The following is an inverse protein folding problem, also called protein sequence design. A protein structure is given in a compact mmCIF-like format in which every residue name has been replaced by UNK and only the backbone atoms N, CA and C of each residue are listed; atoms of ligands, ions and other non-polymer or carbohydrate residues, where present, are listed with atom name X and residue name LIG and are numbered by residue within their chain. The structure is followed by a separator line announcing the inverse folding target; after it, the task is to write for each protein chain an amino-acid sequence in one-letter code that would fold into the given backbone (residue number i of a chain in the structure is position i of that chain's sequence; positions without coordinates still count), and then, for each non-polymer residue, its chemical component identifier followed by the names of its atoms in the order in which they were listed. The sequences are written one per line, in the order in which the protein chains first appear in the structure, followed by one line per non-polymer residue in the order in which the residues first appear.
data_IF_449402777472
#
_entry.id   IF_449402777472
#
_cell.length_a   1.000
_cell.length_b   1.000
_cell.length_c   1.000
_cell.angle_alpha   90.00
_cell.angle_beta   90.00
_cell.angle_gamma   90.00
#
_symmetry.space_group_name_H-M   'P 1'
#
loop_
_entity.id
_entity.type
_entity.pdbx_description
1 polymer ?
#
# COMPACT_ATOMS: atom_id res chain seq x y z
N UNK A 1 12.32 -4.70 -17.95
CA UNK A 1 13.82 -5.10 -16.76
C UNK A 1 12.77 -5.81 -15.76
N UNK A 2 14.45 -6.50 -15.01
CA UNK A 2 14.09 -7.02 -13.72
C UNK A 2 14.07 -6.36 -12.70
N UNK A 3 14.11 -6.72 -11.18
CA UNK A 3 13.98 -6.03 -10.08
C UNK A 3 15.68 -5.29 -10.06
N UNK A 4 16.46 -6.41 -10.03
CA UNK A 4 17.83 -6.21 -10.20
C UNK A 4 17.96 -5.09 -10.77
N UNK A 5 17.93 -5.04 -12.64
CA UNK A 5 18.13 -4.29 -13.70
C UNK A 5 17.52 -2.92 -13.13
N UNK A 6 16.27 -2.71 -12.69
CA UNK A 6 15.34 -1.49 -12.11
C UNK A 6 16.17 -0.61 -11.39
N UNK A 7 16.62 -1.25 -10.38
CA UNK A 7 17.54 -0.72 -9.23
C UNK A 7 18.89 -0.81 -9.56
N UNK A 8 19.33 -1.25 -10.48
CA UNK A 8 20.99 -1.09 -11.03
C UNK A 8 21.09 0.11 -11.94
N UNK A 9 19.83 0.71 -12.48
CA UNK A 9 19.78 1.87 -13.15
C UNK A 9 19.66 3.28 -12.54
N UNK A 10 19.45 3.15 -11.43
CA UNK A 10 19.37 3.84 -10.36
C UNK A 10 20.84 4.56 -9.18
N UNK A 11 21.69 3.09 -9.48
CA UNK A 11 23.03 2.91 -8.69
C UNK A 11 24.07 4.07 -9.53
N UNK A 12 25.40 4.07 -8.78
CA UNK A 12 26.36 4.13 -9.49
C UNK A 12 26.68 3.47 -10.05
N UNK A 13 27.46 3.37 -11.88
CA UNK A 13 27.99 2.43 -12.98
C UNK A 13 28.90 1.97 -12.28
N UNK A 14 29.58 1.95 -11.24
CA UNK A 14 30.33 1.03 -10.28
C UNK A 14 30.36 -0.50 -10.31
N UNK A 15 28.92 -0.19 -10.03
CA UNK A 15 28.06 -1.52 -9.42
C UNK A 15 28.08 -2.63 -10.96
N UNK A 16 28.56 -3.54 -10.84
CA UNK A 16 28.03 -4.82 -11.78
C UNK A 16 26.63 -5.00 -11.25
N UNK A 17 25.69 -5.57 -12.39
CA UNK A 17 24.15 -5.85 -12.45
C UNK A 17 24.60 -7.50 -11.31
N UNK A 18 25.39 -8.15 -11.00
CA UNK A 18 25.31 -9.33 -10.45
C UNK A 18 25.76 -8.65 -8.60
N UNK A 19 26.68 -7.95 -8.42
CA UNK A 19 26.63 -7.13 -7.30
C UNK A 19 25.52 -6.67 -6.96
N UNK A 20 24.73 -6.37 -7.54
CA UNK A 20 23.29 -5.33 -7.16
C UNK A 20 22.62 -6.50 -6.71
N UNK A 21 22.55 -7.15 -7.72
CA UNK A 21 21.83 -8.90 -7.42
C UNK A 21 21.47 -9.14 -6.23
N UNK A 22 23.09 -9.51 -5.63
CA UNK A 22 23.37 -9.80 -4.25
C UNK A 22 23.40 -9.28 -3.03
N UNK A 23 23.78 -7.78 -3.59
CA UNK A 23 23.16 -6.88 -2.34
C UNK A 23 21.58 -6.84 -2.33
N UNK A 24 20.42 -6.88 -3.33
CA UNK A 24 19.35 -6.47 -3.36
C UNK A 24 18.71 -7.90 -1.99
N UNK A 25 19.43 -9.25 -2.50
CA UNK A 25 19.09 -10.31 -1.44
C UNK A 25 19.52 -10.20 -0.60
N UNK A 26 20.71 -9.67 0.42
CA UNK A 26 21.55 -9.19 1.34
C UNK A 26 20.50 -8.09 2.52
N UNK A 27 20.32 -7.35 1.63
CA UNK A 27 19.10 -6.16 2.22
C UNK A 27 17.97 -6.70 2.92
N UNK A 28 17.11 -7.36 1.58
CA UNK A 28 15.90 -7.67 1.46
C UNK A 28 15.79 -8.96 2.51
N UNK A 29 16.74 -10.14 2.53
CA UNK A 29 16.82 -10.95 3.30
C UNK A 29 16.61 -9.99 5.60
N UNK A 30 17.73 -9.11 5.37
CA UNK A 30 18.01 -8.55 6.55
C UNK A 30 16.80 -7.81 7.33
N UNK A 31 16.19 -7.17 6.39
CA UNK A 31 15.12 -6.73 6.84
C UNK A 31 14.00 -7.67 6.67
N UNK A 32 13.78 -8.92 6.50
CA UNK A 32 12.47 -9.50 6.42
C UNK A 32 11.56 -9.17 4.96
N UNK A 33 12.39 -8.44 3.91
CA UNK A 33 11.45 -8.07 2.36
C UNK A 33 11.65 -9.29 1.55
N UNK A 34 10.36 -9.75 0.93
CA UNK A 34 10.01 -10.51 0.04
C UNK A 34 10.63 -10.12 -0.85
N UNK A 35 11.51 -9.89 -1.85
CA UNK A 35 12.10 -9.17 -3.02
C UNK A 35 12.87 -10.47 -3.95
N UNK A 36 11.87 -10.91 -5.01
CA UNK A 36 13.08 -11.80 -6.11
C UNK A 36 13.39 -10.44 -6.59
N UNK A 37 15.27 -10.70 -7.16
CA UNK A 37 15.99 -9.62 -7.80
C UNK A 37 15.59 -9.93 -9.20
N UNK A 38 15.42 -11.24 -9.52
CA UNK A 38 15.48 -11.97 -11.04
C UNK A 38 13.82 -11.58 -11.91
N UNK A 39 12.72 -11.30 -11.13
CA UNK A 39 11.44 -11.30 -11.53
C UNK A 39 11.52 -9.78 -12.16
N UNK A 40 10.63 -9.67 -13.55
CA UNK A 40 10.30 -8.71 -14.02
C UNK A 40 9.16 -7.56 -13.51
N UNK A 41 9.57 -6.50 -13.29
CA UNK A 41 8.88 -5.49 -12.84
C UNK A 41 7.68 -5.11 -12.84
N UNK A 42 7.03 -5.01 -14.60
CA UNK A 42 5.85 -5.66 -14.84
C UNK A 42 5.04 -6.41 -14.39
N UNK A 43 5.46 -7.31 -13.56
CA UNK A 43 4.90 -8.66 -13.49
C UNK A 43 4.48 -8.50 -11.57
N UNK A 44 5.13 -7.96 -11.29
CA UNK A 44 5.24 -7.56 -9.64
C UNK A 44 4.10 -6.81 -9.09
N UNK A 45 3.19 -7.22 -8.21
CA UNK A 45 1.79 -6.68 -7.87
C UNK A 45 2.60 -5.00 -7.14
N UNK A 46 1.22 -4.22 -7.21
CA UNK A 46 2.13 -2.97 -6.40
C UNK A 46 2.95 -3.08 -5.23
N UNK A 47 2.37 -3.89 -4.21
CA UNK A 47 2.98 -3.96 -3.09
C UNK A 47 4.36 -4.51 -3.09
N UNK A 48 4.39 -5.78 -4.28
CA UNK A 48 5.98 -6.14 -4.50
C UNK A 48 6.42 -5.14 -4.85
N UNK A 49 5.94 -4.19 -5.96
CA UNK A 49 6.67 -3.39 -6.48
C UNK A 49 7.29 -1.57 -5.98
N UNK A 50 6.54 -1.59 -4.29
CA UNK A 50 6.86 -0.78 -3.30
C UNK A 50 7.81 -1.17 -2.59
N UNK A 51 8.07 -2.56 -2.49
CA UNK A 51 9.45 -3.41 -1.81
C UNK A 51 10.27 -3.36 -2.17
N UNK A 52 10.41 -3.91 -3.81
CA UNK A 52 11.60 -3.24 -4.47
C UNK A 52 11.88 -1.81 -4.49
N UNK A 53 11.13 -0.52 -4.21
CA UNK A 53 11.61 0.78 -4.23
C UNK A 53 12.01 1.03 -2.99
N UNK A 54 11.52 -0.09 -1.79
CA UNK A 54 12.09 0.20 -0.35
C UNK A 54 13.85 -0.37 -0.35
N UNK A 55 13.65 -1.69 -0.86
CA UNK A 55 15.29 -2.34 -0.98
C UNK A 55 15.99 -1.34 -1.80
N UNK A 56 15.76 -0.39 -2.94
CA UNK A 56 16.44 0.40 -3.55
C UNK A 56 17.19 1.59 -2.83
N UNK A 57 16.08 2.02 -1.91
CA UNK A 57 16.48 3.14 -1.48
C UNK A 57 17.28 2.88 -0.03
N UNK A 58 16.94 1.53 0.44
CA UNK A 58 17.66 0.69 1.38
C UNK A 58 19.27 0.28 1.50
N UNK A 59 19.32 0.21 -0.15
CA UNK A 59 21.29 0.21 -0.53
C UNK A 59 22.12 1.32 -0.59
N UNK A 60 21.54 2.69 -0.42
CA UNK A 60 21.88 4.17 -0.46
C UNK A 60 22.21 3.72 0.81
N UNK A 61 21.99 3.34 1.96
CA UNK A 61 22.27 3.62 3.53
C UNK A 61 21.98 5.02 3.92
N UNK A 62 20.76 5.35 3.95
CA UNK A 62 20.31 6.42 4.15
C UNK A 62 20.08 7.37 5.28
N UNK A 63 20.72 8.55 5.59
CA UNK A 63 20.40 8.92 7.09
C UNK A 63 19.44 9.54 6.91
N UNK A 64 18.37 9.71 6.18
CA UNK A 64 16.84 9.83 6.28
C UNK A 64 16.19 9.67 5.38
N UNK A 65 15.17 8.77 5.31
CA UNK A 65 14.21 7.86 4.39
C UNK A 65 12.79 8.97 4.57
N UNK A 66 12.09 9.28 3.50
CA UNK A 66 10.73 9.90 3.25
C UNK A 66 9.84 8.72 2.74
N UNK A 67 8.81 8.73 3.25
CA UNK A 67 7.99 7.52 3.01
C UNK A 67 6.90 8.42 2.89
N UNK A 68 5.76 8.21 1.42
CA UNK A 68 5.00 9.23 1.34
C UNK A 68 3.92 7.95 1.16
N UNK A 69 2.29 8.23 1.92
CA UNK A 69 1.59 7.00 1.88
C UNK A 69 1.60 5.90 1.57
N UNK A 70 3.11 5.12 2.44
CA UNK A 70 3.58 3.71 1.96
C UNK A 70 2.34 2.58 2.04
N UNK A 71 1.52 2.67 2.79
CA UNK A 71 -0.13 1.86 3.02
C UNK A 71 -0.59 1.71 2.43
N UNK A 72 -0.73 2.63 1.63
CA UNK A 72 -2.27 2.62 0.62
C UNK A 72 -2.24 1.50 -0.30
N UNK A 73 -1.58 0.63 -1.05
CA UNK A 73 -2.05 -0.59 -1.57
C UNK A 73 -1.18 -1.64 -0.71
N UNK A 74 -1.20 -1.66 0.61
CA UNK A 74 -0.76 -2.92 1.54
C UNK A 74 -1.60 -3.53 1.79
N UNK A 75 -1.54 -4.63 2.11
CA UNK A 75 -2.71 -5.63 3.06
C UNK A 75 -1.75 -5.45 4.61
N UNK A 76 -3.33 -5.50 5.38
CA UNK A 76 -2.19 -5.44 6.92
C UNK A 76 -1.25 -6.04 7.00
N UNK A 77 -1.23 -7.43 6.72
CA UNK A 77 -0.28 -8.03 7.30
C UNK A 77 1.21 -7.39 6.54
N UNK A 78 1.04 -7.00 4.99
CA UNK A 78 1.90 -6.32 4.42
C UNK A 78 2.53 -4.95 5.31
N UNK A 79 1.60 -4.38 5.98
CA UNK A 79 2.01 -3.29 6.47
C UNK A 79 2.74 -3.55 7.60
N UNK A 80 2.42 -4.04 8.56
CA UNK A 80 2.97 -4.67 9.69
C UNK A 80 4.57 -5.50 9.78
N UNK A 81 4.81 -6.04 8.42
CA UNK A 81 6.29 -6.00 7.83
C UNK A 81 6.91 -4.75 7.77
N UNK A 82 6.36 -4.38 7.11
CA UNK A 82 6.96 -2.46 6.88
C UNK A 82 7.52 -1.94 8.09
N UNK A 83 6.38 -2.35 9.17
CA UNK A 83 6.65 -1.01 10.40
C UNK A 83 7.58 -2.17 11.32
N UNK A 84 7.61 -3.34 11.33
CA UNK A 84 8.72 -3.96 11.97
C UNK A 84 10.15 -3.37 11.07
N UNK A 85 10.36 -3.52 9.84
CA UNK A 85 11.37 -2.91 8.94
C UNK A 85 11.73 -1.34 9.43
N UNK A 86 10.81 -0.77 9.56
CA UNK A 86 10.99 0.64 9.61
C UNK A 86 11.79 0.94 11.17
N UNK A 87 10.65 0.39 11.70
CA UNK A 87 11.24 0.39 13.74
C UNK A 87 12.89 -0.35 13.59
N UNK A 88 13.38 -1.24 12.72
CA UNK A 88 14.50 -1.33 13.06
C UNK A 88 15.82 -0.63 12.21
N UNK A 89 15.25 0.34 11.19
CA UNK A 89 15.81 1.29 10.53
C UNK A 89 16.20 2.36 11.58
N UNK A 90 15.05 2.92 12.38
CA UNK A 90 15.15 3.82 13.29
C UNK A 90 15.94 3.29 14.12
N UNK A 91 16.09 2.72 14.57
CA UNK A 91 16.86 1.59 15.73
C UNK A 91 18.56 1.69 15.45
N UNK A 92 18.84 1.47 13.78
CA UNK A 92 19.91 1.74 13.46
C UNK A 92 20.63 3.18 12.95
N UNK A 93 19.95 3.97 13.63
CA UNK A 93 20.12 5.51 13.46
C UNK A 93 19.62 6.37 11.78
N UNK A 94 19.16 5.93 11.21
CA UNK A 94 17.71 6.29 9.97
C UNK A 94 17.02 7.11 10.19
N UNK A 95 16.73 8.08 10.22
CA UNK A 95 15.47 9.20 10.35
C UNK A 95 14.67 9.05 9.60
N UNK A 96 13.25 9.32 9.90
CA UNK A 96 11.87 8.59 9.35
C UNK A 96 11.21 9.47 8.92
N UNK A 97 11.02 10.11 8.25
CA UNK A 97 9.49 10.65 7.60
C UNK A 97 8.27 10.20 6.84
N UNK A 98 7.62 10.24 7.47
CA UNK A 98 6.28 9.17 7.43
C UNK A 98 5.13 10.26 7.19
N UNK A 99 4.64 9.76 5.93
CA UNK A 99 3.56 10.71 5.52
C UNK A 99 2.28 10.17 5.64
N UNK A 100 1.17 10.48 5.88
CA UNK A 100 -0.07 9.50 5.72
C UNK A 100 -0.96 10.22 6.24
N UNK A 101 -2.07 10.13 5.93
CA UNK A 101 -3.51 10.27 6.63
C UNK A 101 -4.26 9.29 7.19
N UNK A 102 -3.68 7.88 7.18
CA UNK A 102 -4.23 6.64 8.11
C UNK A 102 -3.62 7.18 9.87
N UNK A 103 -4.70 7.56 10.44
CA UNK A 103 -4.14 7.76 12.24
C UNK A 103 -3.90 6.53 13.09
N UNK A 104 -4.55 5.50 12.98
CA UNK A 104 -3.54 4.37 13.29
C UNK A 104 -2.41 4.00 13.01
N UNK A 105 -1.74 4.18 11.97
CA UNK A 105 -0.20 4.07 11.69
C UNK A 105 0.53 4.88 12.37
N UNK A 106 0.10 6.27 11.72
CA UNK A 106 0.95 7.60 12.67
C UNK A 106 0.82 7.13 14.34
N UNK A 107 -0.35 6.56 14.72
CA UNK A 107 -0.45 6.64 16.56
C UNK A 107 0.64 5.02 16.63
N UNK A 108 0.70 4.57 15.50
CA UNK A 108 1.27 2.89 16.06
C UNK A 108 3.05 3.09 15.62
N UNK A 109 3.45 4.14 14.87
CA UNK A 109 5.05 4.07 14.14
C UNK A 109 5.32 5.15 14.54
N UNK A 110 4.80 6.91 15.04
CA UNK A 110 5.92 7.86 15.45
C UNK A 110 5.55 8.30 16.13
N UNK A 111 6.72 9.04 16.27
CA UNK A 111 7.20 9.35 17.93
C UNK A 111 6.62 11.21 18.37
N UNK A 112 6.67 11.54 16.73
CA UNK A 112 6.03 13.12 16.58
C UNK A 112 5.38 12.87 15.18
N UNK A 113 4.25 13.90 15.42
CA UNK A 113 3.42 14.13 14.24
C UNK A 113 3.00 15.44 14.44
N UNK A 114 3.05 16.10 12.75
CA UNK A 114 2.77 17.60 12.52
C UNK A 114 2.09 17.42 11.53
N UNK A 115 0.92 17.66 12.16
CA UNK A 115 -0.93 18.45 11.12
C UNK A 115 -0.56 19.57 10.48
N UNK A 116 -1.01 19.05 9.29
CA UNK A 116 -0.90 20.08 7.71
C UNK A 116 -2.47 20.24 7.33
N UNK A 117 -2.82 21.33 7.36
CA UNK A 117 -4.34 21.62 6.46
C UNK A 117 -4.12 22.86 5.79
N UNK A 118 -4.45 22.85 5.03
CA UNK A 118 -4.46 24.21 3.80
C UNK A 118 -3.23 24.62 3.65
N UNK A 119 -2.20 23.79 3.65
CA UNK A 119 -0.58 24.15 3.66
C UNK A 119 0.01 25.02 4.83
N UNK A 120 -1.07 24.51 5.76
CA UNK A 120 -0.40 25.32 7.64
C UNK A 120 -0.41 24.16 8.30
N UNK A 121 0.84 24.39 9.29
CA UNK A 121 0.56 23.45 10.56
C UNK A 121 -0.50 24.36 11.23
N UNK A 122 -1.42 22.78 11.91
CA UNK A 122 -2.60 23.21 12.78
C UNK A 122 -2.18 22.76 14.02
N UNK A 123 -0.67 21.61 14.49
CA UNK A 123 -0.68 20.70 15.32
C UNK A 123 0.21 20.39 15.45
N UNK A 124 1.35 20.45 16.36
CA UNK A 124 2.48 19.19 16.86
C UNK A 124 2.29 18.84 17.66
N UNK A 125 2.52 17.38 18.06
CA UNK A 125 1.98 16.55 18.87
C UNK A 125 2.39 15.17 19.09
N UNK A 126 2.14 14.31 19.80
CA UNK A 126 2.96 13.28 20.47
C UNK A 126 1.83 11.90 20.06
N UNK A 127 1.65 11.42 18.68
CA UNK A 127 0.70 10.62 18.70
C UNK A 127 0.36 9.82 19.70
N UNK A 128 1.14 9.20 20.07
CA UNK A 128 0.89 8.25 21.18
C UNK A 128 -0.71 8.81 22.32
N UNK A 129 -0.24 10.08 22.85
CA UNK A 129 -0.88 10.82 23.43
C UNK A 129 -2.51 11.08 22.86
N UNK A 130 -2.41 11.14 21.62
CA UNK A 130 -3.67 11.52 20.83
C UNK A 130 -4.92 10.37 20.82
N UNK A 131 -6.25 11.06 20.63
CA UNK A 131 -6.99 9.54 19.74
C UNK A 131 -7.09 10.11 18.36
N UNK A 132 -7.51 9.04 17.03
CA UNK A 132 -7.87 9.20 16.47
C UNK A 132 -9.04 10.30 16.17
N UNK A 133 -10.09 10.80 17.17
CA UNK A 133 -10.73 12.11 16.95
C UNK A 133 -9.91 13.39 16.99
N UNK A 134 -9.14 13.28 18.23
CA UNK A 134 -8.39 14.70 18.39
C UNK A 134 -7.68 14.65 17.00
N UNK A 135 -6.74 14.26 16.45
CA UNK A 135 -6.13 14.37 14.93
C UNK A 135 -6.99 14.56 14.17
N UNK A 136 -7.55 13.89 14.11
CA UNK A 136 -9.14 14.34 12.64
C UNK A 136 -9.75 15.56 12.88
N UNK A 137 -9.40 16.45 14.18
CA UNK A 137 -9.88 17.67 14.41
C UNK A 137 -8.97 18.55 14.06
N UNK A 138 -7.58 18.34 14.25
CA UNK A 138 -6.67 18.41 13.61
C UNK A 138 -6.48 19.07 12.53
N UNK A 139 -6.78 18.09 11.82
CA UNK A 139 -6.78 17.85 10.19
C UNK A 139 -7.68 18.67 9.71
N UNK A 140 -9.10 18.20 9.62
CA UNK A 140 -10.40 18.67 9.30
C UNK A 140 -10.52 19.65 9.47
N UNK A 141 -10.36 20.39 11.19
CA UNK A 141 -11.14 21.05 11.78
C UNK A 141 -12.52 21.30 12.14
N UNK A 142 -13.16 19.79 11.96
CA UNK A 142 -14.27 19.78 12.37
C UNK A 142 -14.43 18.39 13.19
N UNK A 143 -14.97 17.63 13.35
CA UNK A 143 -15.20 16.35 14.44
C UNK A 143 -16.30 15.53 12.55
N UNK A 144 -15.45 14.73 12.37
CA UNK A 144 -15.94 13.66 11.81
C UNK A 144 -17.25 13.33 12.05
N UNK A 145 -18.55 13.40 10.95
CA UNK A 145 -20.01 13.24 10.83
C UNK A 145 -19.65 11.83 11.83
N UNK A 146 -20.51 11.15 12.33
CA UNK A 146 -20.88 9.83 12.91
C UNK A 146 -21.43 9.02 11.64
N UNK A 147 -21.15 8.50 10.57
CA UNK A 147 -21.63 7.18 9.57
C UNK A 147 -22.39 6.59 10.48
N UNK A 148 -23.99 6.94 10.34
CA UNK A 148 -24.79 6.03 10.27
C UNK A 148 -25.33 5.16 9.26
N UNK A 149 -25.06 3.79 9.19
CA UNK A 149 -25.86 3.02 8.40
C UNK A 149 -27.46 3.11 8.07
N UNK A 150 -27.59 3.71 7.15
CA UNK A 150 -29.43 4.49 7.00
C UNK A 150 -29.85 2.84 5.94
N UNK A 151 -30.77 1.86 6.97
CA UNK A 151 -31.36 1.21 5.79
C UNK A 151 -31.98 1.37 4.68
N UNK A 152 -31.40 1.25 3.33
CA UNK A 152 -31.86 1.24 2.08
C UNK A 152 -32.83 0.23 1.93
N UNK A 153 -34.22 0.75 1.19
CA UNK A 153 -35.10 0.07 0.52
C UNK A 153 -34.77 -0.53 -0.31
N UNK A 154 -34.14 -1.72 -0.98
CA UNK A 154 -33.91 -2.28 -2.21
C UNK A 154 -34.57 -2.88 -3.07
N UNK A 155 -34.73 -2.41 -4.32
CA UNK A 155 -35.77 -2.06 -5.09
C UNK A 155 -35.60 -3.74 -5.91
N UNK A 156 -36.04 -3.33 -7.40
CA UNK A 156 -35.66 -5.02 -8.34
C UNK A 156 -34.24 -5.09 -8.53
N UNK A 157 -33.91 -6.14 -8.39
CA UNK A 157 -32.56 -6.68 -9.63
C UNK A 157 -32.41 -6.12 -10.68
N UNK A 158 -31.12 -4.94 -10.90
CA UNK A 158 -30.65 -4.05 -11.43
C UNK A 158 -29.14 -4.61 -12.31
N UNK A 159 -28.36 -5.14 -11.57
CA UNK A 159 -27.43 -6.22 -12.58
C UNK A 159 -27.61 -7.24 -12.11
N UNK A 160 -27.17 -8.82 -12.72
CA UNK A 160 -27.07 -9.71 -12.43
C UNK A 160 -26.39 -10.89 -13.36
N UNK A 161 -24.80 -11.18 -12.51
CA UNK A 161 -23.91 -11.77 -13.13
C UNK A 161 -24.32 -13.65 -12.42
N UNK A 162 -24.28 -14.51 -13.84
CA UNK A 162 -24.46 -15.48 -12.97
C UNK A 162 -23.27 -16.91 -13.77
N UNK A 163 -22.60 -17.03 -12.81
CA UNK A 163 -21.54 -18.23 -13.02
C UNK A 163 -20.49 -17.75 -14.36
N UNK A 164 -20.21 -16.31 -14.10
CA UNK A 164 -19.58 -15.36 -15.33
C UNK A 164 -17.73 -15.81 -14.89
N UNK A 165 -17.23 -16.72 -16.11
CA UNK A 165 -16.19 -17.20 -16.43
C UNK A 165 -15.43 -16.69 -17.46
N UNK A 166 -14.20 -15.97 -16.86
CA UNK A 166 -13.26 -15.33 -17.94
C UNK A 166 -11.81 -15.50 -17.95
N UNK A 167 -11.35 -16.33 -18.99
CA UNK A 167 -10.27 -16.94 -18.78
C UNK A 167 -9.17 -15.46 -18.41
N UNK A 168 -8.20 -15.93 -18.50
CA UNK A 168 -6.77 -15.08 -18.29
C UNK A 168 -6.56 -14.05 -19.64
N UNK A 169 -6.57 -13.34 -20.00
CA UNK A 169 -6.40 -12.51 -20.82
C UNK A 169 -4.77 -11.89 -21.41
N UNK A 170 -3.96 -11.64 -20.27
CA UNK A 170 -2.90 -11.34 -19.59
C UNK A 170 -2.67 -12.29 -19.26
N UNK A 171 -0.98 -12.62 -19.51
CA UNK A 171 0.04 -13.81 -19.06
C UNK A 171 0.28 -13.25 -17.32
N UNK A 172 -0.34 -12.23 -17.00
CA UNK A 172 -0.32 -11.53 -15.34
C UNK A 172 -1.59 -11.21 -15.27
N UNK A 173 -2.66 -11.62 -15.85
CA UNK A 173 -3.83 -11.64 -14.91
C UNK A 173 -4.58 -12.88 -14.01
N UNK A 174 -5.16 -12.82 -14.07
CA UNK A 174 -6.15 -13.77 -13.24
C UNK A 174 -7.75 -14.20 -14.10
N UNK A 175 -7.44 -15.22 -13.92
CA UNK A 175 -8.95 -16.19 -14.72
C UNK A 175 -10.44 -15.92 -13.36
N UNK A 176 -11.33 -15.54 -13.82
CA UNK A 176 -12.59 -15.46 -13.51
C UNK A 176 -13.32 -17.37 -13.16
N UNK A 177 -13.44 -17.11 -12.45
CA UNK A 177 -14.25 -18.94 -12.17
C UNK A 177 -15.86 -18.57 -11.58
N UNK A 178 -16.22 -18.77 -12.05
CA UNK A 178 -18.08 -19.22 -12.12
C UNK A 178 -18.27 -17.79 -10.90
N UNK A 179 -18.40 -16.56 -11.28
CA UNK A 179 -18.48 -15.38 -10.45
C UNK A 179 -20.37 -15.27 -10.20
N UNK A 180 -20.49 -15.46 -9.76
CA UNK A 180 -22.14 -14.53 -9.09
C UNK A 180 -22.05 -13.42 -8.66
N UNK A 181 -22.57 -12.05 -8.77
CA UNK A 181 -23.09 -11.00 -8.33
C UNK A 181 -24.65 -10.59 -8.70
N UNK A 182 -25.28 -10.18 -7.54
CA UNK A 182 -26.71 -9.56 -7.89
C UNK A 182 -26.28 -8.08 -7.45
N UNK A 183 -26.56 -7.13 -7.93
CA UNK A 183 -27.25 -5.60 -7.23
C UNK A 183 -28.52 -4.79 -7.90
N UNK A 184 -29.32 -4.64 -6.66
CA UNK A 184 -30.55 -4.12 -6.66
C UNK A 184 -30.70 -2.44 -6.81
N UNK A 185 -31.66 -2.05 -7.69
CA UNK A 185 -31.57 -1.09 -7.48
C UNK A 185 -32.00 -0.03 -6.07
N UNK A 186 -30.73 1.07 -5.88
CA UNK A 186 -30.47 1.83 -4.39
C UNK A 186 -29.73 0.70 -3.71
N UNK A 187 -29.24 0.02 -4.27
CA UNK A 187 -28.21 -1.02 -3.14
C UNK A 187 -26.67 -0.72 -3.85
N UNK A 188 -25.90 -0.38 -2.58
CA UNK A 188 -24.32 -0.36 -2.57
C UNK A 188 -24.01 -1.80 -2.59
N UNK A 189 -23.37 -2.53 -3.64
CA UNK A 189 -22.62 -3.73 -3.15
C UNK A 189 -21.39 -3.48 -3.59
N UNK A 190 -20.56 -4.04 -2.17
CA UNK A 190 -19.19 -3.48 -1.80
C UNK A 190 -18.23 -5.14 -2.48
N UNK A 191 -17.29 -5.22 -3.65
CA UNK A 191 -16.71 -5.75 -4.29
C UNK A 191 -15.29 -5.32 -3.23
N UNK A 192 -14.50 -6.65 -2.47
CA UNK A 192 -13.43 -6.62 -1.52
C UNK A 192 -12.11 -7.58 -2.02
N UNK A 193 -11.29 -7.47 -2.16
CA UNK A 193 -9.90 -8.24 -1.71
C UNK A 193 -8.80 -7.77 -2.43
N UNK A 194 -7.44 -8.46 -2.31
CA UNK A 194 -6.22 -7.65 -2.17
C UNK A 194 -6.45 -7.72 -3.55
N UNK A 195 -5.44 -6.79 -3.64
CA UNK A 195 -4.85 -6.11 -5.52
C UNK A 195 -4.22 -7.54 -6.35
N UNK A 196 -5.17 -7.61 -7.61
CA UNK A 196 -4.81 -8.20 -8.16
C UNK A 196 -5.57 -10.05 -7.97
N UNK A 197 -6.86 -9.93 -7.58
CA UNK A 197 -6.93 -11.12 -7.40
C UNK A 197 -8.53 -11.04 -8.49
N UNK A 198 -8.73 -10.35 -9.43
CA UNK A 198 -9.69 -10.39 -10.56
C UNK A 198 -10.65 -9.48 -10.48
N UNK A 199 -10.95 -8.49 -9.53
CA UNK A 199 -11.27 -7.04 -9.60
C UNK A 199 -11.03 -6.26 -10.88
N UNK A 200 -9.94 -6.22 -11.57
CA UNK A 200 -9.84 -5.73 -12.40
C UNK A 200 -10.28 -6.24 -13.91
N UNK A 201 -10.19 -7.64 -13.74
CA UNK A 201 -10.91 -8.64 -14.72
C UNK A 201 -12.48 -8.67 -14.30
N UNK A 202 -13.53 -8.27 -13.42
CA UNK A 202 -14.45 -7.92 -13.34
C UNK A 202 -14.80 -6.61 -13.86
N UNK A 203 -14.33 -5.81 -13.69
CA UNK A 203 -14.69 -4.61 -14.19
C UNK A 203 -14.69 -4.44 -15.73
N UNK A 204 -13.43 -5.18 -16.15
CA UNK A 204 -13.73 -5.56 -17.55
C UNK A 204 -14.45 -6.27 -18.50
N UNK A 205 -15.13 -7.43 -17.44
CA UNK A 205 -16.60 -8.18 -17.98
C UNK A 205 -17.77 -7.29 -18.11
N UNK A 206 -17.56 -6.02 -16.81
CA UNK A 206 -19.15 -5.33 -16.68
C UNK A 206 -19.14 -4.23 -17.51
N UNK A 207 -18.03 -3.48 -18.05
CA UNK A 207 -17.70 -2.69 -19.44
C UNK A 207 -17.70 -2.63 -20.38
#
# INVERSE_FOLDING_TARGET
LTAAENVWLGLDKANTLAEVTERIRQVAAGYGLDVDPLRPVHTLSVGERQRVEIVRALLTKPQLLILDEPTSVLTPQAVQTLFVTLRQLSSEGCSILYISHKLDEIRALCHHCTVLRGGQVTGEVDPTKETNASLSRLMIGAEPPALAHQASHTGAVALQLRGLTLPQQDPFGVSLQSVGLEVRAGEIVGVAGVSGNGQKELMAALS
#
